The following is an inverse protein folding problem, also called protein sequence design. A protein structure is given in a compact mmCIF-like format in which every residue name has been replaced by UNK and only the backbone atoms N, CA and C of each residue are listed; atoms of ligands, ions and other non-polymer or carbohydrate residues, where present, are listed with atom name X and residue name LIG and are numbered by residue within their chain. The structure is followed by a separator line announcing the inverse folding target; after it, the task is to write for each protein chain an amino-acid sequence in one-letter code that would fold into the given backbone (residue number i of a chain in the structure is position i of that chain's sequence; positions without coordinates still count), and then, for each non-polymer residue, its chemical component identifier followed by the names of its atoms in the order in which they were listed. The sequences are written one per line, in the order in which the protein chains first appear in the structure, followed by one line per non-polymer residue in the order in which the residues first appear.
data_IF_528005816525
#
_entry.id   IF_528005816525
#
_cell.length_a   1.000
_cell.length_b   1.000
_cell.length_c   1.000
_cell.angle_alpha   90.00
_cell.angle_beta   90.00
_cell.angle_gamma   90.00
#
_symmetry.space_group_name_H-M   'P 1'
#
loop_
_entity.id
_entity.type
_entity.pdbx_description
1 polymer ?
#
# COMPACT_ATOMS: atom_id res chain seq x y z
N UNK A 1 -17.18 -4.76 19.94
CA UNK A 1 -16.23 -4.03 18.80
C UNK A 1 -17.14 -2.57 18.21
N UNK A 2 -16.29 -1.36 18.25
CA UNK A 2 -16.75 -0.22 17.82
C UNK A 2 -16.91 -0.74 16.23
N UNK A 3 -18.12 0.39 15.67
CA UNK A 3 -18.24 -0.14 14.26
C UNK A 3 -17.31 0.70 13.66
N UNK A 4 -16.68 1.81 14.54
CA UNK A 4 -15.98 3.18 13.46
C UNK A 4 -14.63 3.46 14.86
N UNK A 5 -13.50 3.78 13.93
CA UNK A 5 -12.74 4.58 15.34
C UNK A 5 -13.81 5.39 15.78
N UNK A 6 -14.56 6.18 14.92
CA UNK A 6 -15.49 7.86 15.71
C UNK A 6 -15.75 6.74 16.93
N UNK A 7 -16.50 5.87 16.90
CA UNK A 7 -17.18 5.66 18.11
C UNK A 7 -16.18 5.06 18.80
N UNK A 8 -15.05 4.73 18.80
CA UNK A 8 -14.12 4.26 19.74
C UNK A 8 -13.18 5.65 20.47
N UNK A 9 -13.07 7.00 19.88
CA UNK A 9 -12.38 7.96 20.22
C UNK A 9 -13.76 8.41 21.05
N UNK A 10 -14.84 8.41 20.71
CA UNK A 10 -15.97 9.35 21.46
C UNK A 10 -16.31 8.13 22.52
N UNK A 11 -16.05 7.39 22.43
CA UNK A 11 -15.82 6.09 23.78
C UNK A 11 -14.83 6.91 24.95
N UNK A 12 -13.52 6.47 24.46
CA UNK A 12 -12.21 7.14 25.30
C UNK A 12 -12.21 8.13 25.75
N UNK A 13 -12.47 9.42 24.76
CA UNK A 13 -11.65 10.70 24.73
C UNK A 13 -13.21 11.84 24.73
N UNK A 14 -14.69 11.20 25.09
CA UNK A 14 -15.48 12.44 24.60
C UNK A 14 -15.32 12.89 23.45
N UNK A 15 -14.46 12.93 22.34
CA UNK A 15 -14.80 13.23 21.35
C UNK A 15 -15.36 12.98 19.92
N UNK A 16 -16.02 13.36 19.45
CA UNK A 16 -16.57 12.96 18.10
C UNK A 16 -16.46 13.62 16.47
N UNK A 17 -15.19 12.40 16.04
CA UNK A 17 -14.18 12.99 14.90
C UNK A 17 -15.34 11.82 13.95
N UNK A 18 -15.62 12.47 12.66
CA UNK A 18 -16.73 11.30 12.03
C UNK A 18 -15.51 11.08 10.93
N UNK A 19 -14.79 9.62 11.15
CA UNK A 19 -13.76 9.05 10.49
C UNK A 19 -14.47 8.32 9.56
N UNK A 20 -14.02 7.75 8.31
CA UNK A 20 -14.25 6.80 7.13
C UNK A 20 -14.11 5.37 7.72
N UNK A 21 -13.16 5.50 8.31
CA UNK A 21 -12.48 3.87 9.04
C UNK A 21 -13.53 2.95 10.05
N UNK A 22 -13.32 2.09 9.33
CA UNK A 22 -13.83 0.55 10.26
C UNK A 22 -12.71 0.28 11.39
N UNK A 23 -13.23 0.25 12.63
CA UNK A 23 -12.23 0.23 13.91
C UNK A 23 -11.18 -1.38 13.27
N UNK A 24 -11.79 -2.29 12.71
CA UNK A 24 -11.12 -3.43 12.36
C UNK A 24 -10.04 -3.06 11.13
N UNK A 25 -10.28 -2.49 10.03
CA UNK A 25 -9.30 -2.14 8.93
C UNK A 25 -8.19 -1.57 10.11
N UNK A 26 -8.68 -0.32 10.86
CA UNK A 26 -7.64 0.35 11.70
C UNK A 26 -6.63 -1.11 12.56
N UNK A 27 -6.94 -2.04 13.05
CA UNK A 27 -6.48 -2.73 13.89
C UNK A 27 -5.80 -3.53 12.76
N UNK A 28 -5.79 -4.40 11.23
CA UNK A 28 -5.36 -4.82 10.67
C UNK A 28 -4.30 -4.10 10.08
N UNK A 29 -4.40 -2.55 10.15
CA UNK A 29 -2.88 -1.85 9.83
C UNK A 29 -2.35 -2.13 10.37
N UNK A 30 -2.09 -1.76 11.79
CA UNK A 30 -1.60 -1.68 12.92
C UNK A 30 -0.90 -3.09 13.15
N UNK A 31 -1.60 -4.20 13.21
CA UNK A 31 -0.71 -5.79 13.02
C UNK A 31 -0.01 -5.50 12.05
N UNK A 32 -0.09 -5.04 10.51
CA UNK A 32 0.81 -5.07 9.39
C UNK A 32 2.19 -4.43 9.85
N UNK A 33 2.01 -2.87 10.57
CA UNK A 33 2.94 -2.37 11.06
C UNK A 33 3.75 -2.94 12.05
N UNK A 34 2.96 -3.22 13.10
CA UNK A 34 3.75 -4.21 14.30
C UNK A 34 4.35 -5.10 13.80
N UNK A 35 3.61 -6.45 12.82
CA UNK A 35 4.66 -7.51 12.18
C UNK A 35 5.92 -7.36 11.39
N UNK A 36 5.89 -5.91 10.63
CA UNK A 36 6.77 -5.17 10.21
C UNK A 36 7.71 -5.13 10.55
N UNK A 37 8.00 -4.23 11.85
CA UNK A 37 8.92 -4.12 12.47
C UNK A 37 9.15 -5.07 13.34
N UNK A 38 8.40 -5.94 14.15
CA UNK A 38 9.31 -7.30 14.70
C UNK A 38 9.66 -8.55 13.79
N UNK A 39 9.57 -8.00 12.60
CA UNK A 39 9.89 -9.14 11.52
C UNK A 39 11.15 -8.50 11.63
N UNK A 40 11.39 -7.36 11.07
CA UNK A 40 12.38 -6.58 11.06
C UNK A 40 14.11 -6.78 11.76
N UNK A 41 13.47 -6.56 12.74
CA UNK A 41 14.13 -6.57 13.95
C UNK A 41 14.60 -8.44 14.30
N UNK A 42 13.53 -9.29 13.73
CA UNK A 42 14.26 -10.56 14.05
C UNK A 42 15.06 -10.65 12.95
N UNK A 43 15.01 -10.42 11.72
CA UNK A 43 15.68 -11.12 10.67
C UNK A 43 17.16 -9.84 10.56
N UNK A 44 17.41 -9.15 11.18
CA UNK A 44 18.25 -8.44 12.00
C UNK A 44 18.88 -9.27 12.88
N UNK A 45 18.26 -9.49 14.20
CA UNK A 45 18.95 -10.68 14.77
C UNK A 45 19.25 -11.85 14.56
N UNK A 46 19.04 -12.63 13.85
CA UNK A 46 19.25 -14.10 13.48
C UNK A 46 20.34 -14.03 12.15
N UNK A 47 20.35 -12.61 11.35
CA UNK A 47 21.45 -12.27 10.52
C UNK A 47 22.82 -12.12 11.13
N UNK A 48 22.56 -11.31 12.61
CA UNK A 48 23.75 -11.64 13.38
C UNK A 48 24.09 -12.71 14.04
N UNK A 49 23.45 -13.33 14.19
CA UNK A 49 23.65 -14.85 14.45
C UNK A 49 23.72 -15.68 13.86
N UNK A 50 24.57 -15.35 12.30
CA UNK A 50 24.58 -16.02 11.23
C UNK A 50 23.27 -17.15 10.88
N UNK A 51 22.68 -16.84 11.46
CA UNK A 51 21.35 -18.06 10.93
C UNK A 51 21.18 -17.38 9.43
N UNK A 52 20.83 -16.46 9.33
CA UNK A 52 20.43 -16.43 8.07
C UNK A 52 21.60 -15.02 6.75
N UNK A 53 21.66 -15.18 6.07
CA UNK A 53 23.10 -14.63 5.45
C UNK A 53 22.46 -13.51 3.88
N UNK A 54 23.10 -12.53 4.15
CA UNK A 54 22.73 -11.80 2.94
C UNK A 54 22.98 -12.64 1.49
N UNK A 55 22.46 -12.01 0.65
CA UNK A 55 22.45 -12.61 -0.88
C UNK A 55 23.34 -11.80 -1.92
N UNK A 56 24.15 -11.74 -2.84
CA UNK A 56 24.79 -10.77 -3.37
C UNK A 56 23.75 -10.91 -4.81
N UNK A 57 23.28 -9.59 -5.05
CA UNK A 57 22.03 -9.60 -6.44
C UNK A 57 22.61 -8.54 -7.08
N UNK A 58 22.74 -8.93 -8.17
CA UNK A 58 23.22 -8.33 -9.56
C UNK A 58 21.93 -7.02 -9.45
N UNK A 59 22.11 -5.60 -9.00
CA UNK A 59 21.59 -4.54 -10.09
C UNK A 59 21.99 -3.48 -10.69
N UNK A 60 21.09 -3.59 -12.17
CA UNK A 60 21.61 -3.07 -13.53
C UNK A 60 21.15 -1.21 -12.03
N UNK A 61 22.16 -0.72 -11.84
CA UNK A 61 21.76 0.81 -11.81
C UNK A 61 22.08 1.99 -12.29
N UNK A 62 21.45 2.96 -12.48
CA UNK A 62 21.56 4.46 -13.81
C UNK A 62 20.53 3.49 -15.09
N UNK A 63 19.28 2.94 -14.84
CA UNK A 63 18.61 2.84 -16.44
C UNK A 63 17.60 4.13 -15.88
N UNK A 64 17.51 5.20 -17.27
CA UNK A 64 16.47 5.93 -17.25
C UNK A 64 15.35 5.34 -16.84
N UNK A 65 14.28 6.04 -16.20
CA UNK A 65 12.95 5.46 -16.25
C UNK A 65 12.25 4.86 -17.46
N UNK A 66 11.74 4.09 -17.14
CA UNK A 66 10.93 3.23 -18.54
C UNK A 66 9.68 4.08 -18.89
N UNK A 67 9.15 4.02 -19.74
CA UNK A 67 8.02 4.19 -20.56
C UNK A 67 7.10 3.79 -19.94
N UNK A 68 7.02 2.44 -19.58
CA UNK A 68 6.37 1.64 -19.17
C UNK A 68 5.83 1.70 -17.89
N UNK A 69 7.17 2.29 -16.95
CA UNK A 69 6.88 2.74 -15.71
C UNK A 69 6.39 3.87 -15.41
N UNK A 70 6.81 4.94 -16.36
CA UNK A 70 6.44 5.97 -16.09
C UNK A 70 4.69 6.25 -16.12
N UNK A 71 4.30 5.39 -17.23
CA UNK A 71 2.82 5.29 -17.71
C UNK A 71 2.17 4.53 -16.48
N UNK A 72 2.83 3.18 -15.63
CA UNK A 72 2.30 2.64 -14.87
C UNK A 72 2.34 3.33 -13.26
N UNK A 73 3.01 3.97 -13.37
CA UNK A 73 2.88 4.84 -11.79
C UNK A 73 1.98 6.20 -12.42
N UNK A 74 1.72 6.80 -13.43
CA UNK A 74 0.75 8.37 -13.74
C UNK A 74 -0.62 7.16 -13.72
N UNK A 75 -0.95 5.91 -14.86
CA UNK A 75 -2.21 5.09 -14.29
C UNK A 75 -2.46 5.22 -12.71
N UNK A 76 -1.39 4.74 -11.95
CA UNK A 76 -1.63 4.41 -10.38
C UNK A 76 -2.15 5.33 -9.89
N UNK A 77 -1.63 6.52 -9.77
CA UNK A 77 -1.76 8.31 -9.74
C UNK A 77 -2.84 8.67 -10.21
N UNK A 78 -3.59 8.43 -11.01
CA UNK A 78 -4.58 8.45 -11.78
C UNK A 78 -5.78 8.01 -11.04
N UNK A 79 -5.77 6.30 -11.16
CA UNK A 79 -7.00 5.68 -10.16
C UNK A 79 -6.83 5.91 -8.18
N UNK A 80 -5.75 6.62 -7.71
CA UNK A 80 -5.76 7.14 -6.65
C UNK A 80 -6.57 8.39 -6.30
N UNK A 81 -6.09 9.06 -7.19
CA UNK A 81 -6.31 10.79 -7.27
C UNK A 81 -8.01 10.98 -7.69
N UNK A 82 -8.54 10.01 -8.38
CA UNK A 82 -9.80 9.97 -9.07
C UNK A 82 -10.81 9.63 -7.75
N UNK A 83 -10.16 8.49 -7.49
CA UNK A 83 -11.17 8.20 -5.67
C UNK A 83 -10.67 8.97 -4.69
N UNK A 84 -9.47 9.58 -4.16
CA UNK A 84 -9.43 10.37 -3.26
C UNK A 84 -9.87 11.27 -3.48
N UNK A 85 -9.49 12.46 -4.35
CA UNK A 85 -10.25 13.40 -4.77
C UNK A 85 -12.14 13.40 -4.88
N UNK A 86 -12.50 12.38 -4.82
CA UNK A 86 -13.90 12.14 -5.12
C UNK A 86 -14.56 12.00 -3.70
N UNK A 87 -13.84 11.07 -2.92
CA UNK A 87 -13.75 10.73 -1.61
C UNK A 87 -13.84 12.19 -0.52
N UNK A 88 -13.26 13.05 -0.85
CA UNK A 88 -12.93 14.38 -0.36
C UNK A 88 -14.06 15.51 -0.26
N UNK A 89 -14.06 14.98 -1.47
CA UNK A 89 -15.27 16.40 -2.05
C UNK A 89 -16.56 15.60 -1.71
N UNK A 90 -16.83 14.65 -1.93
CA UNK A 90 -17.86 13.74 -0.95
C UNK A 90 -18.04 13.31 0.49
N UNK A 91 -17.10 14.14 1.38
CA UNK A 91 -16.78 13.37 2.75
C UNK A 91 -17.52 13.28 3.51
N UNK A 92 -19.03 13.25 3.74
CA UNK A 92 -20.03 13.09 4.17
C UNK A 92 -21.11 11.70 3.87
N UNK A 93 -20.47 11.05 2.50
CA UNK A 93 -21.07 10.20 2.02
C UNK A 93 -19.97 9.07 2.15
N UNK A 94 -18.62 10.05 2.24
CA UNK A 94 -17.51 8.87 2.44
C UNK A 94 -17.40 8.16 4.21
N UNK A 95 -18.32 9.12 4.85
CA UNK A 95 -18.10 8.51 6.33
C UNK A 95 -19.15 7.92 6.32
N UNK A 96 -21.15 7.85 5.71
CA UNK A 96 -21.51 7.15 5.59
C UNK A 96 -21.14 6.06 5.15
N UNK A 97 -21.04 5.87 3.72
CA UNK A 97 -20.38 4.38 3.22
C UNK A 97 -19.42 4.75 2.12
N UNK A 98 -18.15 4.82 3.07
CA UNK A 98 -16.80 4.34 2.64
C UNK A 98 -16.86 3.10 1.43
N UNK A 99 -17.47 1.93 1.41
CA UNK A 99 -17.43 0.76 0.43
C UNK A 99 -17.76 2.00 -1.20
N UNK A 100 -18.87 2.33 -0.97
CA UNK A 100 -19.87 2.49 -1.62
C UNK A 100 -19.11 3.72 -2.84
N UNK A 101 -18.76 4.27 -2.30
CA UNK A 101 -17.59 5.59 -2.40
C UNK A 101 -16.45 4.77 -3.25
N UNK A 102 -15.73 3.65 -2.88
CA UNK A 102 -14.55 3.10 -3.27
C UNK A 102 -14.99 2.04 -4.39
N UNK A 103 -15.70 1.47 -3.93
CA UNK A 103 -16.51 0.42 -5.07
C UNK A 103 -16.69 1.08 -6.54
N UNK A 104 -17.41 2.02 -6.31
CA UNK A 104 -18.71 2.58 -7.38
C UNK A 104 -17.65 3.17 -8.52
N UNK A 105 -17.95 3.35 -9.94
CA UNK A 105 -17.09 3.86 -10.98
C UNK A 105 -17.01 5.58 -10.90
N UNK A 106 -18.05 5.98 -9.68
CA UNK A 106 -18.02 7.34 -9.74
C UNK A 106 -16.72 7.76 -9.18
N UNK A 107 -16.09 8.65 -9.44
CA UNK A 107 -14.78 10.14 -9.35
C UNK A 107 -14.51 11.50 -9.83
N UNK A 108 -13.27 11.75 -9.60
CA UNK A 108 -12.90 13.27 -9.89
C UNK A 108 -12.02 13.03 -10.65
N UNK A 109 -12.53 13.11 -12.27
CA UNK A 109 -11.19 13.29 -13.23
C UNK A 109 -10.08 14.27 -13.73
N UNK A 110 -10.36 15.73 -12.91
CA UNK A 110 -9.70 16.60 -12.89
C UNK A 110 -8.48 15.79 -11.67
N UNK A 111 -8.91 15.35 -10.30
CA UNK A 111 -8.27 14.87 -9.42
C UNK A 111 -7.22 13.13 -9.44
N UNK A 112 -7.55 13.21 -10.64
CA UNK A 112 -7.01 12.00 -11.51
C UNK A 112 -5.91 12.33 -12.21
N UNK A 113 -5.85 13.19 -13.07
CA UNK A 113 -5.13 13.91 -13.85
C UNK A 113 -4.03 14.36 -13.04
N UNK A 114 -4.67 15.28 -11.81
CA UNK A 114 -3.53 16.15 -11.17
C UNK A 114 -2.48 14.83 -10.66
N UNK A 115 -2.93 14.41 -9.61
CA UNK A 115 -1.98 12.80 -8.95
C UNK A 115 -1.47 12.04 -10.26
N UNK A 116 -2.45 11.75 -11.48
CA UNK A 116 -1.18 11.46 -12.58
C UNK A 116 -0.01 12.28 -12.76
N UNK A 117 0.12 13.46 -13.35
CA UNK A 117 0.79 14.26 -13.22
C UNK A 117 1.91 14.49 -12.39
N UNK A 118 1.51 14.37 -10.63
CA UNK A 118 2.11 14.57 -9.97
C UNK A 118 3.51 13.15 -9.56
N UNK A 119 2.69 12.43 -9.58
CA UNK A 119 3.58 10.68 -9.82
C UNK A 119 4.32 10.59 -10.67
N UNK A 120 4.06 10.73 -12.06
CA UNK A 120 4.94 11.09 -12.78
C UNK A 120 5.49 12.06 -13.03
N UNK A 121 5.55 13.40 -12.73
CA UNK A 121 6.60 13.90 -11.98
C UNK A 121 7.73 13.68 -11.09
N UNK A 122 7.58 13.44 -10.14
CA UNK A 122 8.25 12.87 -9.27
C UNK A 122 8.97 11.23 -9.11
N UNK A 123 8.46 10.13 -9.96
CA UNK A 123 9.05 8.81 -10.43
C UNK A 123 10.24 9.71 -11.38
N UNK A 124 9.78 10.40 -12.04
CA UNK A 124 10.73 11.29 -13.89
C UNK A 124 11.92 11.74 -12.90
N UNK A 125 11.63 12.62 -11.87
CA UNK A 125 12.32 13.27 -11.24
C UNK A 125 13.74 12.65 -10.23
N UNK A 126 13.02 11.58 -9.48
CA UNK A 126 13.71 10.63 -8.78
C UNK A 126 14.72 9.60 -9.20
N UNK A 127 14.12 9.30 -10.71
CA UNK A 127 15.43 8.24 -11.60
C UNK A 127 16.39 9.27 -12.54
N UNK A 128 15.69 10.51 -12.73
CA UNK A 128 17.16 11.48 -13.29
C UNK A 128 17.77 11.94 -12.43
N UNK A 129 17.51 12.08 -11.08
CA UNK A 129 18.51 12.48 -10.30
C UNK A 129 19.66 11.47 -9.69
N UNK A 130 19.41 10.24 -10.03
CA UNK A 130 19.90 8.92 -9.83
C UNK A 130 20.33 8.27 -11.30
N UNK A 131 20.27 8.87 -12.29
CA UNK A 131 21.09 8.12 -13.78
C UNK A 131 22.30 8.55 -13.86
N UNK A 132 22.82 7.50 -14.27
CA UNK A 132 24.56 7.41 -13.97
C UNK A 132 24.40 7.34 -16.33
N UNK A 133 25.55 7.61 -16.17
CA UNK A 133 25.88 8.47 -17.66
C UNK A 133 25.74 6.65 -18.36
N UNK A 134 26.07 5.78 -17.76
CA UNK A 134 25.67 4.53 -18.70
C UNK A 134 25.29 3.79 -17.56
N UNK A 135 24.31 2.72 -17.76
CA UNK A 135 23.90 1.64 -16.39
C UNK A 135 25.51 0.75 -16.41
N UNK A 136 25.34 0.94 -15.04
CA UNK A 136 26.66 0.24 -14.30
C UNK A 136 25.95 -1.06 -13.58
N UNK A 137 25.91 -2.87 -14.39
CA UNK A 137 25.73 -3.87 -13.41
C UNK A 137 26.47 -4.00 -11.84
N UNK A 138 26.25 -3.25 -10.89
CA UNK A 138 26.66 -3.45 -9.41
C UNK A 138 26.15 -4.76 -9.27
N UNK A 139 26.95 -5.68 -8.21
CA UNK A 139 26.73 -6.91 -7.44
C UNK A 139 26.33 -5.98 -5.74
N UNK A 140 25.25 -6.23 -5.55
CA UNK A 140 24.62 -5.27 -4.41
C UNK A 140 24.40 -6.57 -3.25
N UNK A 141 24.69 -6.55 -1.98
CA UNK A 141 24.42 -7.23 -0.97
C UNK A 141 23.18 -7.03 -0.66
N UNK A 142 22.36 -7.72 -0.38
CA UNK A 142 21.11 -7.24 -0.16
C UNK A 142 20.84 -8.51 1.26
N UNK A 143 20.27 -7.41 2.44
CA UNK A 143 20.39 -7.92 3.26
C UNK A 143 18.94 -8.99 4.00
N UNK A 144 18.58 -10.10 4.57
CA UNK A 144 17.22 -10.56 4.56
C UNK A 144 15.76 -9.73 4.79
N UNK A 145 16.32 -8.60 6.15
CA UNK A 145 15.73 -7.42 6.10
C UNK A 145 14.90 -6.35 5.33
N UNK A 146 15.77 -6.80 4.02
CA UNK A 146 15.63 -5.39 3.12
C UNK A 146 14.39 -6.26 2.24
N UNK A 147 13.72 -7.70 2.27
CA UNK A 147 13.08 -8.07 1.25
C UNK A 147 11.76 -8.25 2.37
N UNK A 148 11.54 -7.36 3.10
CA UNK A 148 10.38 -6.88 4.29
C UNK A 148 9.07 -6.41 3.48
N UNK A 149 9.68 -5.36 3.03
CA UNK A 149 8.92 -5.00 1.83
C UNK A 149 7.78 -5.31 1.02
N UNK A 150 8.66 -6.77 0.34
CA UNK A 150 8.12 -7.39 -0.53
C UNK A 150 7.57 -8.45 0.15
N UNK A 151 7.82 -8.91 1.07
CA UNK A 151 6.90 -10.15 1.95
C UNK A 151 5.48 -9.82 2.55
N UNK A 152 5.63 -8.22 2.94
CA UNK A 152 4.37 -7.57 3.88
C UNK A 152 3.76 -7.30 2.25
N UNK A 153 4.07 -6.88 1.34
CA UNK A 153 2.83 -6.81 0.17
C UNK A 153 2.58 -8.31 0.07
N UNK A 154 2.99 -9.24 -0.35
CA UNK A 154 2.42 -11.10 -0.48
C UNK A 154 1.75 -10.94 0.35
N UNK A 155 1.99 -11.30 1.65
CA UNK A 155 0.98 -10.93 2.83
C UNK A 155 -0.42 -10.45 2.84
N UNK A 156 -0.53 -9.26 2.85
CA UNK A 156 -1.06 -8.20 2.13
C UNK A 156 -1.93 -8.86 1.38
N UNK A 157 -1.44 -9.68 -0.25
CA UNK A 157 -2.22 -10.16 -1.50
C UNK A 157 -2.71 -11.01 -1.16
N UNK A 158 -1.83 -12.03 -0.27
CA UNK A 158 -2.95 -13.92 -0.10
C UNK A 158 -3.87 -13.04 1.03
N UNK A 159 -3.48 -12.23 2.14
CA UNK A 159 -4.41 -12.07 3.06
C UNK A 159 -5.68 -11.98 2.66
N UNK A 160 -5.85 -10.73 1.57
CA UNK A 160 -7.24 -10.50 0.71
C UNK A 160 -7.94 -11.55 -0.04
N UNK A 161 -7.00 -12.08 -0.50
CA UNK A 161 -7.10 -13.62 -1.54
C UNK A 161 -7.76 -14.32 -0.56
N UNK A 162 -6.88 -15.30 0.17
CA UNK A 162 -7.28 -16.08 0.90
C UNK A 162 -8.50 -15.66 1.92
N UNK A 163 -8.58 -14.68 2.60
CA UNK A 163 -10.08 -13.92 2.62
C UNK A 163 -11.21 -13.88 1.91
N UNK A 164 -11.17 -14.03 0.83
CA UNK A 164 -12.53 -14.30 -0.11
C UNK A 164 -12.29 -15.67 -0.51
N UNK A 165 -11.60 -16.30 -0.89
CA UNK A 165 -11.80 -17.65 -0.87
C UNK A 165 -12.27 -18.44 -0.05
N UNK A 166 -11.73 -18.34 1.16
CA UNK A 166 -12.98 -18.58 2.53
C UNK A 166 -14.49 -18.08 3.24
N UNK A 167 -14.70 -16.73 2.24
CA UNK A 167 -15.79 -16.57 2.44
C UNK A 167 -17.15 -17.24 1.44
N UNK A 168 -16.50 -17.44 0.31
CA UNK A 168 -17.04 -17.78 -0.74
C UNK A 168 -17.33 -19.41 -0.29
N UNK A 169 -16.35 -20.34 0.51
CA UNK A 169 -16.22 -21.45 0.89
C UNK A 169 -16.98 -21.75 1.95
N UNK A 170 -17.59 -20.43 3.26
CA UNK A 170 -18.47 -20.59 3.86
C UNK A 170 -20.02 -20.84 3.27
N UNK A 171 -19.88 -19.81 2.72
CA UNK A 171 -21.12 -19.29 2.28
C UNK A 171 -21.53 -20.14 0.97
N UNK A 172 -21.25 -21.35 0.56
CA UNK A 172 -20.91 -21.92 -0.35
C UNK A 172 -22.95 -22.09 -1.04
N UNK A 173 -24.03 -22.18 -0.47
CA UNK A 173 -24.99 -21.86 -0.85
C UNK A 173 -25.52 -20.91 -1.67
N UNK A 174 -24.73 -19.61 -1.39
CA UNK A 174 -24.51 -17.97 -2.27
C UNK A 174 -23.82 -17.95 -3.23
N UNK A 175 -23.02 -19.09 -3.58
CA UNK A 175 -21.91 -19.24 -4.26
C UNK A 175 -22.27 -19.84 -5.28
N UNK A 176 -23.38 -21.01 -5.62
CA UNK A 176 -24.21 -22.09 -6.83
C UNK A 176 -25.23 -20.89 -6.97
#
# INVERSE_FOLDING_TARGET
MFPTVSHFLEYLFGVQVPLPFNTFGVFVALAFIAGYWAFTKEFKRKESLGILHPVKKTLVVGTPATTAELVGNGVFGFLIGYKLVYALLNYSLFVSDAQTVLLSLKGNFLGGLAFAALFVYWDYKEKNAHKLAKPKTVEVVQHPYELMGSLIVWAAVWGFLGAKIFDNLEHWDSFI
#
